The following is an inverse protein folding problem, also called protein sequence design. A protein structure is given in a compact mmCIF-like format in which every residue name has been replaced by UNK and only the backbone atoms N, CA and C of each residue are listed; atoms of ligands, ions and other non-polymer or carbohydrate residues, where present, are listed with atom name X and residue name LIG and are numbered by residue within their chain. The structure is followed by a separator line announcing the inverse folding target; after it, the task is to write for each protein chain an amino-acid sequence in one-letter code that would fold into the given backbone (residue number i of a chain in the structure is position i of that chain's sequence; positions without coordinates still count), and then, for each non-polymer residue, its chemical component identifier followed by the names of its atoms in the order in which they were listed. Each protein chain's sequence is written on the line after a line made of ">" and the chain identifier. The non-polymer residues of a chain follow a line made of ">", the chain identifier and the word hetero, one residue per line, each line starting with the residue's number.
data_IF_393717748537
#
_entry.id   IF_393717748537
#
_cell.length_a   1.000
_cell.length_b   1.000
_cell.length_c   1.000
_cell.angle_alpha   90.00
_cell.angle_beta   90.00
_cell.angle_gamma   90.00
#
_symmetry.space_group_name_H-M   'P 1'
#
loop_
_entity.id
_entity.type
_entity.pdbx_description
1 polymer ?
#
# COMPACT_ATOMS: atom_id res chain seq x y z
N UNK A 1 13.38 11.25 11.79
CA UNK A 1 11.85 10.79 11.74
C UNK A 1 11.30 11.13 9.76
N UNK A 2 10.82 9.98 9.42
CA UNK A 2 10.07 10.80 7.74
C UNK A 2 8.86 11.78 8.61
N UNK A 3 8.40 13.04 7.97
CA UNK A 3 7.19 14.00 8.35
C UNK A 3 6.16 12.79 7.86
N UNK A 4 4.89 12.84 8.46
CA UNK A 4 3.33 12.73 7.83
C UNK A 4 2.91 13.09 6.69
N UNK A 5 2.89 12.33 5.85
CA UNK A 5 2.37 12.96 4.30
C UNK A 5 3.47 12.75 3.55
N UNK A 6 4.63 12.06 3.76
CA UNK A 6 5.91 11.80 2.98
C UNK A 6 5.25 10.90 1.15
N UNK A 7 4.09 10.43 1.41
CA UNK A 7 4.02 9.79 0.38
C UNK A 7 4.03 8.07 0.65
N UNK A 8 5.20 7.71 1.79
CA UNK A 8 5.49 6.48 1.66
C UNK A 8 5.06 5.61 2.53
N UNK A 9 3.84 6.06 2.90
CA UNK A 9 2.95 4.92 3.86
C UNK A 9 3.44 4.81 5.35
N UNK A 10 3.77 5.25 5.82
CA UNK A 10 4.67 5.55 7.06
C UNK A 10 3.68 4.78 8.32
N UNK A 11 2.47 5.69 8.10
CA UNK A 11 1.70 5.43 9.15
C UNK A 11 1.14 3.85 9.26
N UNK A 12 0.55 3.28 8.01
CA UNK A 12 -0.03 1.85 8.24
C UNK A 12 1.59 0.67 7.95
N UNK A 13 2.58 1.07 7.89
CA UNK A 13 3.55 0.07 8.40
C UNK A 13 4.04 0.48 9.80
N UNK A 14 3.80 1.84 10.07
CA UNK A 14 4.08 1.97 12.02
C UNK A 14 2.89 0.69 12.83
N UNK A 15 1.33 1.30 12.08
CA UNK A 15 0.47 -0.13 12.87
C UNK A 15 0.83 -1.70 12.81
N UNK A 16 1.13 -1.92 11.91
CA UNK A 16 1.98 -3.18 11.58
C UNK A 16 2.82 -3.44 12.49
N UNK A 17 4.00 -2.75 12.23
CA UNK A 17 5.03 -2.91 13.64
C UNK A 17 4.61 -2.89 14.72
N UNK A 18 3.54 -2.03 15.24
CA UNK A 18 2.97 -1.99 16.63
C UNK A 18 2.81 -3.35 16.40
N UNK A 19 1.91 -3.78 15.80
CA UNK A 19 0.93 -4.96 16.57
C UNK A 19 1.61 -6.23 16.24
N UNK A 20 2.80 -6.43 15.59
CA UNK A 20 4.02 -7.52 15.34
C UNK A 20 4.78 -7.32 16.60
N UNK A 21 5.17 -6.13 16.90
CA UNK A 21 5.44 -6.08 18.81
C UNK A 21 4.53 -6.92 19.74
N UNK A 22 3.27 -6.07 19.82
CA UNK A 22 2.41 -6.47 20.82
C UNK A 22 1.99 -7.95 20.81
N UNK A 23 2.20 -8.80 19.63
CA UNK A 23 2.16 -10.20 19.22
C UNK A 23 3.36 -10.98 19.78
N UNK A 24 4.52 -10.59 19.30
CA UNK A 24 5.50 -11.40 19.67
C UNK A 24 5.46 -10.68 21.23
N UNK A 25 5.90 -10.06 22.36
CA UNK A 25 5.10 -9.54 23.51
C UNK A 25 4.14 -10.62 24.23
N UNK A 26 3.30 -10.98 23.43
CA UNK A 26 2.24 -11.80 23.83
C UNK A 26 2.33 -13.58 23.93
N UNK A 27 3.70 -14.02 23.26
CA UNK A 27 4.31 -15.06 22.61
C UNK A 27 3.69 -15.11 21.60
N UNK A 28 3.23 -14.86 20.72
CA UNK A 28 2.44 -14.98 19.03
C UNK A 28 3.10 -14.68 18.39
N UNK A 29 3.52 -15.51 16.67
CA UNK A 29 4.25 -14.80 15.65
C UNK A 29 2.63 -14.77 15.06
N UNK A 30 2.69 -13.38 14.47
CA UNK A 30 1.58 -13.47 13.69
C UNK A 30 2.55 -13.37 11.34
N UNK A 31 1.57 -14.37 10.52
CA UNK A 31 2.30 -13.91 9.52
C UNK A 31 1.96 -12.53 8.99
N UNK A 32 2.63 -12.33 8.07
CA UNK A 32 2.48 -11.08 7.06
C UNK A 32 1.28 -10.93 6.64
N UNK A 33 0.77 -12.10 6.25
CA UNK A 33 -0.72 -11.82 5.35
C UNK A 33 -2.30 -11.67 6.65
N UNK A 34 -1.50 -12.16 8.04
CA UNK A 34 -2.40 -11.71 9.17
C UNK A 34 -1.91 -10.55 9.65
N UNK A 35 -0.82 -10.30 9.71
CA UNK A 35 -0.68 -8.26 10.10
C UNK A 35 -1.16 -7.50 8.81
N UNK A 36 -1.49 -8.29 7.39
CA UNK A 36 -1.67 -6.92 7.05
C UNK A 36 -3.47 -6.60 6.77
N UNK A 37 -3.70 -7.53 7.28
CA UNK A 37 -5.36 -8.05 7.33
C UNK A 37 -5.87 -6.85 8.99
N UNK A 38 -4.92 -7.38 9.88
CA UNK A 38 -4.95 -6.58 11.19
C UNK A 38 -4.79 -5.11 10.83
N UNK A 39 -4.04 -4.93 10.12
CA UNK A 39 -3.42 -3.22 9.71
C UNK A 39 -4.99 -2.32 9.67
N UNK A 40 -5.18 -3.16 8.19
CA UNK A 40 -6.78 -2.66 7.17
C UNK A 40 -8.00 -2.61 8.45
N UNK A 41 -8.17 -3.27 9.56
CA UNK A 41 -9.22 -3.37 10.52
C UNK A 41 -8.98 -2.15 10.79
N UNK A 42 -7.28 -2.16 11.45
CA UNK A 42 -7.30 -1.04 12.51
C UNK A 42 -7.57 1.06 11.94
N UNK A 43 -7.01 0.16 10.64
CA UNK A 43 -7.27 2.09 9.76
C UNK A 43 -8.38 2.10 9.50
N UNK A 44 -9.79 1.22 9.50
CA UNK A 44 -10.49 1.32 9.34
C UNK A 44 -11.67 1.54 10.55
N UNK A 45 -11.03 1.46 12.01
CA UNK A 45 -12.04 1.67 12.96
C UNK A 45 -11.14 3.12 12.95
N UNK A 46 -9.96 3.96 13.15
CA UNK A 46 -9.84 5.06 13.31
C UNK A 46 -10.07 5.86 12.19
N UNK A 47 -10.88 5.44 11.44
CA UNK A 47 -11.50 6.69 10.12
C UNK A 47 -10.62 7.02 9.33
N UNK A 48 -9.21 6.71 9.38
CA UNK A 48 -8.11 6.71 8.86
C UNK A 48 -8.52 6.44 7.23
N UNK A 49 -9.29 5.24 6.74
CA UNK A 49 -9.65 5.37 5.30
C UNK A 49 -8.17 4.70 4.65
N UNK A 50 -8.39 4.64 3.37
CA UNK A 50 -7.50 4.04 2.54
C UNK A 50 -7.40 2.60 2.00
N UNK A 51 -6.44 2.45 0.85
CA UNK A 51 -5.91 1.03 0.46
C UNK A 51 -5.27 0.55 1.15
N UNK A 52 -4.23 -0.64 1.20
CA UNK A 52 -4.07 -2.18 2.00
C UNK A 52 -2.67 -1.89 1.18
N UNK A 53 -1.92 -1.06 0.44
CA UNK A 53 -1.04 -0.73 -0.41
C UNK A 53 0.49 -1.04 0.44
N UNK A 54 -0.02 -0.05 0.89
CA UNK A 54 1.41 0.51 2.27
C UNK A 54 1.30 -0.05 3.15
N UNK A 55 1.25 -1.02 3.89
CA UNK A 55 1.26 -2.15 5.03
C UNK A 55 1.74 -3.13 3.75
N UNK A 56 1.61 -3.79 2.74
CA UNK A 56 1.89 -4.85 1.88
C UNK A 56 3.18 -4.51 1.53
N UNK A 57 3.35 -3.25 1.26
CA UNK A 57 4.59 -2.11 0.80
C UNK A 57 5.78 -2.49 2.00
N UNK A 58 5.41 -2.07 3.37
CA UNK A 58 6.66 -1.78 4.01
C UNK A 58 6.75 -3.37 4.99
N UNK A 59 5.83 -4.30 5.54
CA UNK A 59 5.59 -5.84 5.93
C UNK A 59 6.88 -6.87 5.15
N UNK A 60 6.42 -6.51 4.29
CA UNK A 60 7.50 -7.74 2.63
C UNK A 60 8.28 -7.81 2.61
N UNK A 61 8.93 -5.92 2.71
CA UNK A 61 10.08 -5.85 1.75
C UNK A 61 9.69 -5.88 -0.05
N UNK A 62 11.12 -5.76 -0.43
CA UNK A 62 11.49 -5.91 -1.76
C UNK A 62 10.17 -5.30 -2.58
N UNK A 63 10.54 -5.91 -3.61
CA UNK A 63 10.04 -5.71 -5.47
C UNK A 63 8.73 -6.70 -5.24
N UNK A 64 7.11 -6.26 -5.14
CA UNK A 64 6.57 -7.15 -5.44
C UNK A 64 4.89 -6.58 -6.07
N UNK A 65 4.48 -8.14 -6.27
CA UNK A 65 3.10 -7.38 -6.86
C UNK A 65 1.92 -7.36 -6.02
N UNK A 66 1.22 -7.28 -5.63
CA UNK A 66 -0.13 -7.48 -5.04
C UNK A 66 -1.58 -7.30 -5.26
N UNK A 67 -2.35 -8.24 -4.67
CA UNK A 67 -3.89 -8.26 -5.93
C UNK A 67 -4.59 -8.67 -4.84
N UNK A 68 -5.79 -8.24 -5.22
CA UNK A 68 -7.38 -8.50 -3.72
C UNK A 68 -8.72 -9.46 -5.21
N UNK A 69 -9.16 -10.45 -5.11
CA UNK A 69 -10.32 -10.23 -5.11
C UNK A 69 -11.05 -8.91 -5.03
N UNK A 70 -12.15 -9.02 -5.69
CA UNK A 70 -13.49 -7.82 -5.19
C UNK A 70 -14.13 -8.80 -3.87
N UNK A 71 -14.26 -8.62 -3.07
CA UNK A 71 -15.49 -9.13 -2.48
C UNK A 71 -14.82 -8.64 -0.50
N UNK A 72 -16.22 -9.28 0.27
CA UNK A 72 -15.63 -9.16 1.90
C UNK A 72 -15.44 -10.35 2.53
N UNK A 73 -14.39 -11.00 3.46
CA UNK A 73 -13.54 -9.95 4.08
C UNK A 73 -12.20 -9.78 3.02
N UNK A 74 -11.84 -8.79 2.73
CA UNK A 74 -10.57 -8.22 1.26
C UNK A 74 -9.96 -9.64 1.57
N UNK A 75 -9.06 -10.04 1.08
CA UNK A 75 -8.00 -10.78 1.27
C UNK A 75 -7.08 -10.83 0.26
N UNK A 76 -6.00 -9.45 0.48
CA UNK A 76 -4.86 -9.23 -0.14
C UNK A 76 -4.18 -10.41 -0.06
N UNK A 77 -3.24 -10.51 -1.30
CA UNK A 77 -2.53 -11.61 -1.71
C UNK A 77 -1.47 -10.79 -2.29
N UNK A 78 0.33 -11.51 -2.22
CA UNK A 78 1.35 -10.73 -3.02
C UNK A 78 2.03 -11.79 -3.37
N UNK A 79 2.80 -11.35 -4.30
CA UNK A 79 4.27 -12.21 -4.55
C UNK A 79 4.95 -11.68 -4.91
N UNK A 80 6.50 -12.23 -4.72
CA UNK A 80 7.81 -11.11 -4.76
C UNK A 80 8.00 -11.43 -5.95
N UNK A 81 8.76 -10.50 -6.57
CA UNK A 81 9.16 -9.86 -7.99
C UNK A 81 10.22 -10.32 -7.78
N UNK A 82 11.58 -11.46 -8.41
CA UNK A 82 12.64 -11.30 -8.17
C UNK A 82 13.11 -10.08 -8.95
N UNK A 83 14.07 -9.20 -8.62
CA UNK A 83 14.74 -8.31 -8.97
C UNK A 83 16.53 -8.93 -9.74
N UNK A 84 16.68 -8.80 -10.76
CA UNK A 84 18.31 -9.25 -11.00
C UNK A 84 19.09 -7.99 -10.14
N UNK A 85 20.22 -8.45 -9.81
CA UNK A 85 21.13 -6.93 -9.41
C UNK A 85 21.45 -6.19 -10.78
N UNK A 86 21.38 -6.45 -12.15
CA UNK A 86 21.31 -5.82 -13.01
C UNK A 86 20.85 -4.27 -13.22
N UNK A 87 19.33 -5.05 -12.95
CA UNK A 87 17.84 -4.37 -13.19
C UNK A 87 18.38 -3.14 -11.58
N UNK A 88 18.35 -3.73 -10.97
CA UNK A 88 17.99 -3.12 -9.45
C UNK A 88 19.28 -1.84 -9.81
N UNK A 89 20.36 -1.87 -9.79
CA UNK A 89 21.65 -1.54 -10.28
C UNK A 89 21.56 -0.13 -11.14
N UNK A 90 20.46 -0.60 -12.21
CA UNK A 90 20.36 0.04 -13.29
C UNK A 90 18.92 1.19 -12.77
N UNK A 91 17.92 1.01 -12.19
CA UNK A 91 17.63 1.67 -11.08
C UNK A 91 17.97 2.47 -9.92
N UNK A 92 19.20 2.75 -9.71
CA UNK A 92 19.43 3.03 -8.56
C UNK A 92 20.18 4.25 -9.23
N UNK A 93 21.08 3.98 -9.87
CA UNK A 93 21.38 5.34 -11.04
C UNK A 93 20.21 6.08 -11.85
N UNK A 94 19.73 5.57 -11.68
CA UNK A 94 18.57 6.39 -12.84
C UNK A 94 17.43 7.01 -12.62
N UNK A 95 17.15 6.45 -11.37
CA UNK A 95 15.81 7.20 -10.10
C UNK A 95 16.46 8.15 -9.03
N UNK A 96 16.03 9.51 -8.83
CA UNK A 96 16.02 10.19 -8.14
C UNK A 96 14.86 10.50 -6.58
N UNK A 97 15.31 10.34 -5.68
CA UNK A 97 14.16 10.61 -4.53
C UNK A 97 13.89 12.04 -4.02
N UNK A 98 13.22 13.15 -4.07
CA UNK A 98 13.17 14.17 -4.05
C UNK A 98 12.11 14.66 -3.07
N UNK A 99 12.32 15.19 -2.24
CA UNK A 99 11.63 15.54 -1.33
C UNK A 99 11.10 16.86 -1.45
N UNK A 100 9.71 16.85 -1.34
CA UNK A 100 9.27 18.43 -1.89
C UNK A 100 8.71 19.17 -0.63
N UNK A 101 8.90 18.44 0.62
CA UNK A 101 8.52 19.49 1.72
C UNK A 101 7.32 19.61 2.28
N UNK A 102 6.63 19.44 1.17
CA UNK A 102 5.01 19.77 1.23
C UNK A 102 3.91 18.03 1.61
N UNK A 103 3.59 18.12 2.45
CA UNK A 103 2.30 17.04 2.83
C UNK A 103 1.64 17.45 1.97
N UNK A 104 1.09 16.52 1.25
CA UNK A 104 0.20 16.30 0.55
C UNK A 104 -0.69 15.15 1.33
N UNK A 105 -2.14 15.74 1.56
CA UNK A 105 -3.33 14.99 2.32
C UNK A 105 -4.00 14.25 1.08
N UNK A 106 -3.17 12.74 0.96
CA UNK A 106 -3.83 11.59 0.32
C UNK A 106 -5.52 11.57 -0.14
N UNK A 107 -6.17 11.89 1.15
CA UNK A 107 -7.79 12.16 1.46
C UNK A 107 -8.66 12.67 0.82
N UNK A 108 -7.51 13.81 0.46
CA UNK A 108 -8.07 14.52 -0.94
C UNK A 108 -8.31 14.11 -2.16
N UNK A 109 -7.20 13.25 -2.18
CA UNK A 109 -7.40 12.59 -3.65
C UNK A 109 -8.20 11.09 -3.62
N UNK A 110 -8.29 10.42 -2.53
CA UNK A 110 -8.72 9.28 -2.34
C UNK A 110 -10.45 9.65 -2.38
N UNK A 111 -11.13 10.90 -1.54
CA UNK A 111 -12.17 11.07 -1.54
C UNK A 111 -12.90 11.41 -3.30
N UNK A 112 -12.13 12.26 -3.69
CA UNK A 112 -12.45 12.91 -5.26
C UNK A 112 -12.58 11.75 -6.01
N UNK A 113 -11.39 10.72 -6.60
CA UNK A 113 -11.78 9.26 -7.01
C UNK A 113 -12.47 8.43 -6.85
N UNK A 114 -13.01 8.34 -5.76
CA UNK A 114 -13.80 7.62 -5.13
C UNK A 114 -15.12 7.77 -4.90
N UNK A 115 -15.47 9.35 -4.91
CA UNK A 115 -17.24 10.03 -5.42
C UNK A 115 -16.84 9.62 -6.80
N UNK A 116 -15.85 10.33 -7.51
CA UNK A 116 -15.92 9.91 -9.33
C UNK A 116 -16.18 8.49 -10.05
N UNK A 117 -15.45 8.01 -8.91
CA UNK A 117 -15.86 6.17 -9.13
C UNK A 117 -17.47 5.77 -9.27
N UNK A 118 -18.27 6.11 -8.15
CA UNK A 118 -19.43 5.98 -7.39
C UNK A 118 -20.37 6.67 -8.72
N UNK A 119 -20.29 7.79 -8.98
CA UNK A 119 -20.49 8.40 -10.23
C UNK A 119 -20.79 7.76 -11.58
N UNK A 120 -19.42 6.68 -11.72
CA UNK A 120 -19.43 6.18 -13.18
C UNK A 120 -18.79 7.22 -14.16
N UNK A 121 -17.82 7.86 -13.94
CA UNK A 121 -17.28 9.10 -14.35
C UNK A 121 -16.26 7.96 -15.43
N UNK A 122 -16.83 8.73 -16.90
CA UNK A 122 -15.64 7.13 -17.84
C UNK A 122 -14.51 7.63 -18.17
N UNK A 123 -13.93 8.66 -17.19
CA UNK A 123 -12.22 9.13 -17.68
C UNK A 123 -12.05 8.15 -15.92
N UNK A 124 -12.45 8.23 -15.11
CA UNK A 124 -11.49 7.79 -14.30
C UNK A 124 -12.03 6.18 -14.39
N UNK A 125 -13.14 5.50 -14.26
CA UNK A 125 -12.96 4.01 -14.86
C UNK A 125 -11.97 3.54 -16.03
N UNK A 126 -11.85 4.25 -16.87
CA UNK A 126 -10.94 4.02 -18.15
C UNK A 126 -9.44 3.68 -17.60
N UNK A 127 -9.42 5.27 -16.12
CA UNK A 127 -8.16 5.42 -15.95
C UNK A 127 -7.44 4.14 -14.65
N UNK A 128 -8.86 3.72 -14.03
CA UNK A 128 -8.27 2.70 -13.31
C UNK A 128 -8.24 1.43 -13.78
N UNK A 129 -8.73 1.16 -14.98
CA UNK A 129 -8.70 -0.37 -15.77
C UNK A 129 -7.43 -0.39 -16.25
N UNK A 130 -6.61 0.99 -16.89
CA UNK A 130 -5.50 0.90 -17.64
C UNK A 130 -4.54 1.23 -16.15
N UNK A 131 -4.79 1.12 -15.39
CA UNK A 131 -3.57 1.13 -14.04
C UNK A 131 -3.31 -0.63 -13.55
N UNK A 132 -4.85 -0.92 -13.26
CA UNK A 132 -4.92 -2.45 -13.38
C UNK A 132 -4.71 -3.13 -14.40
N UNK A 133 -4.30 -3.06 -15.61
CA UNK A 133 -3.84 -3.49 -16.55
C UNK A 133 -2.52 -3.73 -16.75
N UNK A 134 -2.07 -2.59 -16.82
CA UNK A 134 -0.55 -2.46 -16.60
C UNK A 134 -0.13 -2.97 -15.13
N UNK A 135 -0.63 -3.10 -14.34
CA UNK A 135 -0.16 -4.12 -13.42
C UNK A 135 0.16 -5.18 -13.32
N UNK A 136 -0.49 -5.96 -14.20
CA UNK A 136 -1.42 -7.51 -14.58
C UNK A 136 -0.11 -7.78 -15.76
N UNK A 137 0.31 -6.64 -16.37
CA UNK A 137 1.31 -6.78 -17.92
C UNK A 137 2.32 -6.64 -17.72
N UNK A 138 3.04 -5.87 -16.07
CA UNK A 138 4.41 -6.13 -15.67
C UNK A 138 4.32 -7.68 -14.90
#
# INVERSE_FOLDING_TARGET
>A
MLPTGSGLGTSSILVGTVLAALGRACGRAYSVCALNHAVLEVEQLMDVGGGWQDQVGGLVGGAKRAYSAPGLPLRVKYETLPLCPAVRARWERHLLLIYTGRARLASNIVRSVVRRYYAQSPEVLVTLQGLVHGARSA
#
